data_IF_056514895392
#
_entry.id   IF_056514895392
#
_cell.length_a   1.000
_cell.length_b   1.000
_cell.length_c   1.000
_cell.angle_alpha   90.00
_cell.angle_beta   90.00
_cell.angle_gamma   90.00
#
_symmetry.space_group_name_H-M   'P 1'
#
loop_
_entity.id
_entity.type
_entity.pdbx_description
1 polymer ?
#
# COMPACT_ATOMS: atom_id res chain seq x y z
N UNK A 1 13.19 -0.60 -2.97
CA UNK A 1 11.60 -1.41 -1.50
C UNK A 1 12.14 -2.72 -2.02
N UNK A 2 11.52 -4.17 -1.75
CA UNK A 2 11.58 -4.91 -1.82
C UNK A 2 10.36 -5.63 -2.49
N UNK A 3 9.15 -5.53 -1.60
CA UNK A 3 8.01 -5.77 -2.63
C UNK A 3 7.21 -5.00 -2.16
N UNK A 4 5.88 -4.32 -3.38
CA UNK A 4 5.20 -3.65 -3.15
C UNK A 4 3.83 -4.59 -3.64
N UNK A 5 2.42 -4.27 -2.44
CA UNK A 5 1.75 -5.25 -3.19
C UNK A 5 0.50 -3.72 -3.63
N UNK A 6 -0.47 -4.08 -4.41
CA UNK A 6 -1.61 -3.53 -5.02
C UNK A 6 -2.61 -4.32 -4.87
N UNK A 7 -3.54 -4.02 -4.08
CA UNK A 7 -5.23 -4.41 -3.59
C UNK A 7 -5.97 -3.56 -4.10
N UNK A 8 -6.51 -4.33 -5.57
CA UNK A 8 -7.83 -3.69 -5.79
C UNK A 8 -8.67 -4.43 -6.68
N UNK A 9 -9.63 -4.83 -7.05
CA UNK A 9 -10.39 -5.42 -7.34
C UNK A 9 -10.76 -5.14 -9.27
N UNK A 10 -11.13 -4.04 -9.30
CA UNK A 10 -10.99 -3.79 -10.94
C UNK A 10 -9.59 -4.26 -11.79
N UNK A 11 -9.54 -4.97 -12.31
CA UNK A 11 -8.00 -5.39 -13.30
C UNK A 11 -7.73 -3.87 -14.13
N UNK A 12 -8.59 -3.09 -14.86
CA UNK A 12 -7.42 -2.27 -15.74
C UNK A 12 -7.45 -1.13 -14.51
N UNK A 13 -7.22 -0.71 -13.26
CA UNK A 13 -7.58 0.04 -12.38
C UNK A 13 -5.82 -0.13 -11.99
N UNK A 14 -6.21 -1.76 -11.39
CA UNK A 14 -5.05 -2.56 -10.15
C UNK A 14 -3.85 -2.28 -11.83
N UNK A 15 -3.72 -2.86 -12.74
CA UNK A 15 -2.59 -2.61 -13.72
C UNK A 15 -2.13 -0.80 -13.89
N UNK A 16 -3.13 -0.05 -14.22
CA UNK A 16 -2.60 0.99 -14.17
C UNK A 16 -1.87 1.82 -13.16
N UNK A 17 -2.25 0.92 -12.03
CA UNK A 17 -1.47 1.59 -11.02
C UNK A 17 -0.07 0.96 -10.97
N UNK A 18 0.05 -0.24 -11.40
CA UNK A 18 1.67 -1.63 -11.60
C UNK A 18 2.15 -0.32 -12.42
N UNK A 19 1.54 0.31 -13.76
CA UNK A 19 2.42 1.07 -14.79
C UNK A 19 3.16 1.76 -14.03
N UNK A 20 2.36 3.34 -12.94
CA UNK A 20 2.75 4.07 -12.40
C UNK A 20 3.96 3.49 -11.99
N UNK A 21 3.60 2.58 -11.19
CA UNK A 21 4.56 2.01 -10.24
C UNK A 21 5.94 1.85 -10.75
N UNK A 22 5.93 1.35 -12.09
CA UNK A 22 7.08 0.55 -13.15
C UNK A 22 7.64 2.41 -13.12
N UNK A 23 6.69 3.18 -13.72
CA UNK A 23 6.99 4.57 -14.33
C UNK A 23 7.70 5.65 -12.93
N UNK A 24 7.78 5.23 -11.74
CA UNK A 24 7.93 5.91 -10.38
C UNK A 24 9.16 6.50 -10.43
N UNK A 25 10.47 5.65 -10.78
CA UNK A 25 12.06 6.19 -10.45
C UNK A 25 12.22 5.77 -9.48
N UNK A 26 11.21 5.01 -8.52
CA UNK A 26 11.45 3.97 -7.09
C UNK A 26 12.07 2.61 -7.84
N UNK A 27 12.87 1.92 -7.03
CA UNK A 27 13.50 0.49 -7.43
C UNK A 27 12.36 0.11 -6.46
N UNK A 28 11.51 -1.34 -7.47
CA UNK A 28 10.83 -2.33 -6.47
C UNK A 28 11.31 -4.09 -6.98
N UNK A 29 11.17 -4.23 -6.11
CA UNK A 29 11.81 -5.89 -6.53
C UNK A 29 10.81 -6.34 -7.48
N UNK A 30 9.80 -6.32 -6.43
CA UNK A 30 8.77 -7.58 -7.01
C UNK A 30 7.27 -6.79 -6.81
N UNK A 31 6.29 -6.60 -7.33
CA UNK A 31 5.06 -6.08 -7.39
C UNK A 31 3.84 -7.12 -7.37
N UNK A 32 3.22 -7.64 -5.99
CA UNK A 32 2.14 -8.18 -5.69
C UNK A 32 0.70 -8.09 -6.25
N UNK A 33 -0.18 -8.28 -7.30
CA UNK A 33 -1.45 -7.71 -7.42
C UNK A 33 -2.55 -8.77 -6.56
N UNK A 34 -3.10 -8.46 -5.73
CA UNK A 34 -4.74 -8.95 -5.17
C UNK A 34 -5.54 -8.27 -5.64
N UNK A 35 -6.91 -9.11 -5.96
CA UNK A 35 -8.54 -8.73 -6.61
C UNK A 35 -8.96 -8.30 -4.95
N UNK A 36 -8.97 -8.60 -4.37
CA UNK A 36 -9.25 -8.29 -2.69
C UNK A 36 -8.63 -8.56 -1.55
N UNK A 37 -9.45 -8.01 -0.33
CA UNK A 37 -8.51 -7.82 0.64
C UNK A 37 -8.30 -9.34 1.51
N UNK A 38 -9.13 -10.57 0.82
CA UNK A 38 -8.32 -11.77 2.05
C UNK A 38 -7.68 -12.10 1.09
N UNK A 39 -7.34 -12.15 0.08
CA UNK A 39 -5.88 -12.49 -0.89
C UNK A 39 -4.83 -11.94 -0.35
N UNK A 40 -4.87 -10.63 0.29
CA UNK A 40 -3.98 -9.54 0.43
C UNK A 40 -3.39 -10.41 2.41
N UNK A 41 -4.51 -10.22 2.65
CA UNK A 41 -4.06 -10.51 4.37
C UNK A 41 -3.16 -11.89 4.22
N UNK A 42 -3.76 -12.87 3.37
CA UNK A 42 -3.21 -14.44 3.10
C UNK A 42 -1.35 -14.53 2.79
N UNK A 43 -1.26 -13.22 2.13
CA UNK A 43 -0.44 -13.14 1.35
C UNK A 43 0.50 -12.51 2.68
N UNK A 44 0.40 -11.11 2.96
CA UNK A 44 0.74 -10.69 4.64
C UNK A 44 0.58 -11.37 5.74
N UNK A 45 0.32 -12.81 6.21
CA UNK A 45 0.73 -13.87 6.97
C UNK A 45 1.81 -14.29 6.69
N UNK A 46 2.14 -14.81 5.55
CA UNK A 46 3.61 -15.42 4.66
C UNK A 46 4.72 -14.76 4.50
N UNK A 47 4.54 -13.83 4.44
CA UNK A 47 5.83 -12.76 3.71
C UNK A 47 5.52 -11.04 4.45
N UNK A 48 7.02 -10.66 4.42
CA UNK A 48 6.64 -9.35 4.38
C UNK A 48 6.76 -8.30 3.36
N UNK A 49 5.94 -7.54 3.34
CA UNK A 49 5.69 -6.69 2.30
C UNK A 49 6.13 -4.91 2.76
N UNK A 50 6.70 -4.69 1.93
CA UNK A 50 7.02 -3.40 2.13
C UNK A 50 6.08 -1.77 1.99
N UNK A 51 5.75 -1.91 1.19
CA UNK A 51 4.69 -1.24 0.73
C UNK A 51 3.58 -1.26 0.42
N UNK A 52 2.10 -1.42 0.41
CA UNK A 52 1.35 -1.47 -0.05
C UNK A 52 0.04 -0.41 -0.64
N UNK A 53 -0.38 -0.42 -1.53
CA UNK A 53 -1.61 0.56 -1.80
C UNK A 53 -3.22 -0.30 -2.48
N UNK A 54 -4.02 -0.01 -1.62
CA UNK A 54 -5.36 -0.32 -1.61
C UNK A 54 -6.54 0.20 -1.83
N UNK A 55 -7.38 -0.05 -2.33
CA UNK A 55 -8.76 0.73 -2.31
C UNK A 55 -9.24 -0.31 -1.15
N UNK A 56 -10.48 0.72 -0.68
CA UNK A 56 -11.71 1.07 0.45
C UNK A 56 -12.67 -0.30 -0.13
N UNK A 57 -13.14 -0.17 -1.37
CA UNK A 57 -14.08 -0.93 -1.16
C UNK A 57 -13.98 -2.24 -2.43
N UNK A 58 -14.03 -3.44 -2.02
CA UNK A 58 -13.54 -4.66 -2.62
C UNK A 58 -14.45 -5.95 -1.75
N UNK A 59 -14.74 -6.82 -2.86
CA UNK A 59 -15.18 -8.07 -2.42
C UNK A 59 -14.50 -9.23 -1.26
N UNK A 60 -15.16 -10.00 -1.00
CA UNK A 60 -14.70 -10.83 -0.15
C UNK A 60 -14.19 -9.65 1.55
N UNK A 61 -13.23 -8.98 1.31
CA UNK A 61 -12.66 -8.40 2.52
C UNK A 61 -12.18 -6.82 2.09
N UNK A 62 -12.87 -5.75 2.62
CA UNK A 62 -12.50 -4.48 2.25
C UNK A 62 -11.17 -4.07 2.46
N UNK A 63 -11.21 -2.73 2.00
CA UNK A 63 -9.87 -2.11 2.81
C UNK A 63 -9.88 -1.87 4.38
N UNK A 64 -10.74 -1.17 4.53
CA UNK A 64 -11.10 -0.70 5.96
C UNK A 64 -10.74 -1.88 7.36
N UNK A 65 -11.43 -3.55 6.57
CA UNK A 65 -11.47 -4.60 7.18
C UNK A 65 -9.53 -5.22 7.19
N UNK A 66 -9.48 -5.26 6.09
CA UNK A 66 -7.80 -5.56 6.06
C UNK A 66 -7.13 -4.66 6.58
N UNK A 67 -7.41 -3.24 6.84
CA UNK A 67 -6.28 -2.15 7.42
C UNK A 67 -5.86 -2.86 9.07
N UNK A 68 -7.51 -3.19 9.53
CA UNK A 68 -7.72 -3.49 10.67
C UNK A 68 -6.97 -4.41 11.47
N UNK A 69 -6.58 -5.71 10.24
CA UNK A 69 -5.82 -7.04 11.04
C UNK A 69 -4.90 -6.73 10.18
N UNK A 70 -4.18 -5.68 9.44
CA UNK A 70 -3.09 -5.26 9.25
C UNK A 70 -2.48 -4.66 10.67
N UNK A 71 -3.11 -3.82 11.30
CA UNK A 71 -2.64 -3.22 12.65
C UNK A 71 -2.49 -4.32 13.92
N UNK A 72 -2.60 -5.93 13.60
CA UNK A 72 -2.23 -6.64 14.87
C UNK A 72 -1.14 -7.17 14.45
N UNK A 73 -0.28 -6.86 13.31
CA UNK A 73 0.94 -7.60 12.80
C UNK A 73 1.85 -7.33 13.47
N UNK A 74 2.96 -8.08 13.68
CA UNK A 74 4.55 -7.48 14.43
C UNK A 74 5.05 -6.89 12.73
N UNK A 75 5.16 -7.17 12.05
CA UNK A 75 5.66 -6.07 11.00
C UNK A 75 4.54 -5.89 9.69
N UNK A 76 4.39 -4.53 9.57
CA UNK A 76 3.51 -3.65 8.83
C UNK A 76 3.51 -2.78 7.71
N UNK A 77 3.03 -3.58 6.52
CA UNK A 77 3.94 -2.23 4.87
C UNK A 77 2.95 -1.11 5.88
N UNK A 78 4.02 -0.10 4.99
CA UNK A 78 3.40 1.17 5.10
C UNK A 78 2.37 1.16 3.94
N UNK A 79 1.23 1.75 4.26
CA UNK A 79 -0.20 1.87 3.26
C UNK A 79 -0.30 3.09 3.07
N UNK A 80 -0.60 2.84 1.68
CA UNK A 80 -1.78 4.29 1.15
C UNK A 80 -2.84 3.75 0.23
N UNK A 81 -3.83 4.83 0.85
CA UNK A 81 -5.26 4.22 0.84
C UNK A 81 -5.65 4.84 -0.77
N UNK A 82 -6.36 4.44 -1.67
CA UNK A 82 -6.64 4.67 -2.99
C UNK A 82 -8.60 4.83 -2.87
N UNK A 83 -8.91 6.06 -2.95
CA UNK A 83 -10.67 6.28 -3.09
C UNK A 83 -10.74 7.27 -3.72
N UNK A 84 -12.19 6.64 -3.92
CA UNK A 84 -12.83 7.49 -4.82
C UNK A 84 -13.58 8.98 -3.75
N UNK A 85 -14.02 9.99 -4.75
CA UNK A 85 -14.66 11.41 -4.00
C UNK A 85 -15.47 10.93 -3.12
N UNK A 86 -16.68 9.83 -3.66
CA UNK A 86 -17.76 9.91 -2.76
C UNK A 86 -17.25 8.93 -1.40
N UNK A 87 -16.28 8.74 -0.98
CA UNK A 87 -15.40 7.43 -0.38
C UNK A 87 -14.53 8.09 0.69
N UNK A 88 -14.93 9.58 0.96
CA UNK A 88 -14.59 10.52 2.05
C UNK A 88 -14.37 9.80 3.60
N UNK A 89 -15.73 9.68 4.07
CA UNK A 89 -15.62 9.12 5.18
C UNK A 89 -14.86 7.72 5.57
N UNK A 90 -14.82 6.53 4.95
CA UNK A 90 -14.37 5.30 4.46
C UNK A 90 -12.40 5.73 4.69
N UNK A 91 -12.18 6.51 3.94
CA UNK A 91 -10.64 7.39 4.11
C UNK A 91 -10.15 7.79 5.11
N UNK A 92 -11.28 8.32 6.04
CA UNK A 92 -10.90 9.09 7.12
C UNK A 92 -10.61 7.34 7.75
N UNK A 93 -11.75 7.23 7.82
CA UNK A 93 -11.32 5.81 8.90
C UNK A 93 -10.15 4.87 8.45
N UNK A 94 -10.16 4.46 7.50
CA UNK A 94 -8.69 4.09 7.31
C UNK A 94 -7.60 4.73 7.74
N UNK A 95 -7.50 6.48 8.09
CA UNK A 95 -6.51 7.45 8.25
C UNK A 95 -6.18 6.73 9.78
N UNK A 96 -7.17 7.13 10.21
CA UNK A 96 -7.45 6.40 11.73
C UNK A 96 -6.93 5.06 12.23
N UNK A 97 -6.87 3.93 11.16
CA UNK A 97 -6.47 2.73 11.85
C UNK A 97 -4.85 2.66 11.43
N UNK A 98 -4.72 3.83 10.94
CA UNK A 98 -2.93 3.59 10.73
C UNK A 98 -2.74 3.51 9.25
N UNK A 99 -3.63 4.04 8.17
CA UNK A 99 -3.00 4.39 7.10
C UNK A 99 -1.63 5.65 7.01
N UNK A 100 -1.04 5.11 6.25
CA UNK A 100 -0.13 6.46 6.25
C UNK A 100 -0.03 7.49 5.36
N UNK A 101 -0.83 7.25 4.04
CA UNK A 101 -1.33 7.83 2.61
C UNK A 101 -2.53 7.74 2.13
N UNK A 102 -3.07 8.87 1.66
CA UNK A 102 -4.38 8.56 0.84
C UNK A 102 -4.59 9.11 -0.47
N UNK A 103 -4.72 8.55 -1.54
CA UNK A 103 -4.71 9.38 -2.84
C UNK A 103 -6.35 9.03 -3.41
N UNK A 104 -6.30 10.23 -3.76
CA UNK A 104 -7.81 10.25 -4.30
C UNK A 104 -7.76 9.68 -5.90
N UNK A 105 -8.81 8.75 -6.31
CA UNK A 105 -8.80 8.17 -7.72
C UNK A 105 -10.21 9.60 -8.36
N UNK A 106 -9.19 10.20 -9.68
CA UNK A 106 -8.77 8.88 -10.52
C UNK A 106 -7.16 9.79 -10.32
N UNK A 107 -6.09 8.32 -9.94
CA UNK A 107 -5.00 8.74 -9.33
C UNK A 107 -3.97 9.04 -10.46
N UNK A 108 -3.00 10.38 -9.61
CA UNK A 108 -2.51 11.05 -10.41
C UNK A 108 -1.11 10.33 -10.60
N UNK A 109 0.09 10.14 -11.61
CA UNK A 109 1.01 9.25 -11.63
C UNK A 109 1.77 10.30 -11.08
N UNK A 110 2.11 11.57 -11.35
CA UNK A 110 2.69 12.65 -10.35
C UNK A 110 2.49 12.18 -8.57
N UNK A 111 1.44 12.20 -8.40
CA UNK A 111 0.76 12.04 -6.85
C UNK A 111 1.33 10.61 -6.23
N UNK A 112 1.11 9.63 -6.74
CA UNK A 112 1.90 8.52 -6.74
C UNK A 112 3.04 8.00 -6.20
N UNK A 113 4.10 9.13 -7.21
CA UNK A 113 5.19 9.02 -7.46
C UNK A 113 5.62 9.31 -6.12
N UNK A 114 5.07 10.28 -5.60
CA UNK A 114 5.57 11.23 -4.43
C UNK A 114 5.34 10.82 -3.76
N UNK A 115 4.16 9.70 -3.16
CA UNK A 115 4.34 8.98 -2.02
C UNK A 115 5.03 7.82 -2.23
N UNK A 116 5.11 7.35 -3.32
CA UNK A 116 6.15 5.73 -3.17
C UNK A 116 7.51 6.22 -2.85
N UNK A 117 7.91 7.85 -2.94
CA UNK A 117 9.37 8.12 -3.02
C UNK A 117 9.37 8.50 -1.74
N UNK A 118 8.03 9.43 -1.03
CA UNK A 118 8.16 8.94 0.65
C UNK A 118 7.96 7.68 1.36
N UNK A 119 7.79 6.80 0.87
CA UNK A 119 7.42 5.48 1.28
C UNK A 119 8.88 5.34 1.37
N UNK A 120 9.62 4.97 0.00
CA UNK A 120 11.43 4.23 0.03
C UNK A 120 12.23 5.21 0.81
N UNK A 121 11.78 6.33 0.69
CA UNK A 121 12.54 7.35 2.02
C UNK A 121 12.98 7.09 3.30
N UNK A 122 11.33 6.66 3.73
CA UNK A 122 11.40 6.25 5.15
C UNK A 122 11.80 4.37 5.08
N UNK A 123 11.64 4.06 4.30
CA UNK A 123 12.27 2.39 4.36
C UNK A 123 13.63 2.14 4.58
N UNK A 124 13.82 2.95 3.78
CA UNK A 124 15.44 3.58 3.47
C UNK A 124 16.62 3.89 4.67
N UNK A 125 15.73 4.68 4.75
CA UNK A 125 16.29 5.40 6.65
C UNK A 125 15.99 4.54 7.53
N UNK A 126 15.27 3.68 8.05
CA UNK A 126 14.90 2.40 8.48
C UNK A 126 15.99 1.69 8.17
N UNK A 127 16.65 1.44 7.56
CA UNK A 127 17.12 0.18 6.85
C UNK A 127 18.99 0.50 7.58
N UNK A 128 18.86 2.07 7.87
CA UNK A 128 20.03 2.68 7.86
C UNK A 128 20.82 2.92 9.34
N UNK A 129 19.39 3.06 9.92
CA UNK A 129 18.82 3.00 11.79
C UNK A 129 19.65 1.89 12.07
N UNK A 130 19.17 0.62 11.48
CA UNK A 130 19.47 -0.89 11.68
C UNK A 130 20.61 -1.32 11.75
N UNK A 131 21.45 -0.68 10.44
CA UNK A 131 22.47 -1.05 10.34
C UNK A 131 23.43 -0.38 11.17
N UNK A 132 23.30 0.94 11.53
CA UNK A 132 24.17 2.04 12.67
C UNK A 132 24.19 1.12 13.80
N UNK A 133 22.92 0.84 14.20
CA UNK A 133 22.62 -0.33 15.85
C UNK A 133 23.27 -1.62 15.86
N UNK A 134 23.58 -2.05 14.76
CA UNK A 134 23.92 -3.54 14.45
C UNK A 134 25.52 -3.57 14.78
N UNK A 135 26.16 -2.54 14.71
CA UNK A 135 27.71 -2.07 15.03
C UNK A 135 27.68 -2.04 16.57
#
# INVERSE_FOLDING_TARGET
MKILMIVEDEKLIRQGIKSMVLRSGVDVEEIIECNNGLAALEILEKQNVDVMFTDIRMPKMDGISLVKEIQKMTKKPLIAAISGFDEFDYAVEMMRNGVNEYILKPVDRDKLAKVLKKFDDIITEEKNLMKSRGR
#
